data_IF_366899632920
#
_entry.id   IF_366899632920
#
_cell.length_a   1.000
_cell.length_b   1.000
_cell.length_c   1.000
_cell.angle_alpha   90.00
_cell.angle_beta   90.00
_cell.angle_gamma   90.00
#
_symmetry.space_group_name_H-M   'P 1'
#
loop_
_entity.id
_entity.type
_entity.pdbx_description
1 polymer ?
#
# COMPACT_ATOMS: atom_id res chain seq x y z
N UNK A 1 -7.98 -8.12 8.07
CA UNK A 1 -8.74 -8.31 7.62
C UNK A 1 -7.61 -8.13 5.99
N UNK A 2 -7.66 -9.44 5.50
CA UNK A 2 -6.97 -9.56 4.25
C UNK A 2 -7.93 -8.89 2.76
N UNK A 3 -6.92 -8.31 2.18
CA UNK A 3 -7.95 -8.01 0.83
C UNK A 3 -6.38 -8.56 -0.18
N UNK A 4 -7.12 -8.22 -1.67
CA UNK A 4 -7.15 -8.72 -2.35
C UNK A 4 -6.00 -7.44 -3.28
N UNK A 5 -5.13 -7.07 -4.14
CA UNK A 5 -4.37 -5.98 -4.27
C UNK A 5 -5.26 -4.89 -5.27
N UNK A 6 -6.06 -5.26 -6.01
CA UNK A 6 -7.06 -4.74 -7.04
C UNK A 6 -8.54 -4.96 -6.52
N UNK A 7 -9.22 -5.22 -4.91
CA UNK A 7 -10.06 -5.00 -4.97
C UNK A 7 -11.03 -3.62 -4.68
N UNK A 8 -12.19 -2.97 -5.32
CA UNK A 8 -12.12 -1.72 -4.62
C UNK A 8 -12.89 -1.65 -3.17
N UNK A 9 -12.46 -0.70 -2.87
CA UNK A 9 -12.55 -0.58 -1.22
C UNK A 9 -12.81 0.93 -1.08
N UNK A 10 -13.64 1.37 0.14
CA UNK A 10 -13.98 2.90 0.62
C UNK A 10 -14.38 2.54 1.92
N UNK A 11 -14.85 3.59 2.70
CA UNK A 11 -15.07 4.03 3.59
C UNK A 11 -16.12 5.37 3.92
N UNK A 12 -17.33 5.44 4.26
CA UNK A 12 -17.57 6.49 5.15
C UNK A 12 -17.26 7.44 5.97
N UNK A 13 -17.54 8.65 6.45
CA UNK A 13 -17.55 9.39 7.25
C UNK A 13 -17.73 9.13 8.48
N UNK A 14 -16.92 9.27 9.82
CA UNK A 14 -17.36 8.31 10.72
C UNK A 14 -17.83 9.73 11.64
N UNK A 15 -19.21 9.98 11.99
CA UNK A 15 -20.02 10.32 12.74
C UNK A 15 -20.51 9.97 14.20
N UNK A 16 -20.11 8.83 14.46
CA UNK A 16 -19.70 8.28 16.26
C UNK A 16 -19.11 9.07 17.03
N UNK A 17 -18.96 8.58 18.11
CA UNK A 17 -18.24 9.40 19.13
C UNK A 17 -17.15 8.26 18.90
N UNK A 18 -16.75 7.27 18.53
CA UNK A 18 -15.65 6.41 18.68
C UNK A 18 -14.61 6.62 17.25
N UNK A 19 -13.12 6.77 17.88
CA UNK A 19 -12.33 6.35 16.79
C UNK A 19 -12.31 5.06 16.30
N UNK A 20 -11.96 5.66 15.10
CA UNK A 20 -11.48 4.33 13.67
C UNK A 20 -10.26 4.02 13.28
N UNK A 21 -9.23 3.60 14.35
CA UNK A 21 -7.73 3.45 13.93
C UNK A 21 -7.74 2.04 13.46
N UNK A 22 -6.72 1.66 12.60
CA UNK A 22 -6.40 0.44 11.70
C UNK A 22 -4.95 0.74 11.21
N UNK A 23 -4.09 -0.81 11.66
CA UNK A 23 -2.82 -0.89 10.98
C UNK A 23 -3.34 -1.51 9.48
N UNK A 24 -2.42 -1.15 8.37
CA UNK A 24 -2.38 -1.14 7.15
C UNK A 24 -1.16 -1.81 6.64
N UNK A 25 -1.16 -3.22 6.51
CA UNK A 25 0.41 -3.42 5.45
C UNK A 25 0.35 -3.94 4.49
N UNK A 26 0.85 -3.75 3.65
CA UNK A 26 1.12 -4.22 2.24
C UNK A 26 2.21 -4.72 2.24
N UNK A 27 1.87 -6.61 1.60
CA UNK A 27 2.98 -7.27 1.25
C UNK A 27 2.43 -7.80 -0.50
N UNK A 28 3.82 -7.79 -1.18
CA UNK A 28 4.32 -7.37 -2.03
C UNK A 28 5.36 -9.26 -2.55
N UNK A 29 5.16 -9.81 -3.59
CA UNK A 29 5.39 -10.98 -4.15
C UNK A 29 6.96 -10.62 -4.33
N UNK A 30 8.42 -11.16 -4.25
CA UNK A 30 9.65 -10.94 -4.67
C UNK A 30 9.91 -11.39 -5.79
N UNK A 31 8.93 -11.58 -6.67
CA UNK A 31 9.00 -12.35 -7.95
C UNK A 31 7.86 -10.46 -8.74
N UNK A 32 7.32 -9.64 -7.92
CA UNK A 32 6.97 -8.63 -8.09
C UNK A 32 7.48 -7.65 -8.19
N UNK A 33 8.54 -7.30 -7.93
CA UNK A 33 9.28 -5.88 -7.38
C UNK A 33 9.26 -4.30 -8.18
N UNK A 34 8.78 -3.65 -8.09
CA UNK A 34 8.52 -2.25 -8.94
C UNK A 34 9.25 -2.40 -9.76
N UNK A 35 9.38 -1.71 -10.95
CA UNK A 35 10.00 -1.38 -12.02
C UNK A 35 10.55 -0.19 -11.73
N UNK A 36 11.93 -0.09 -12.29
CA UNK A 36 12.60 1.43 -12.01
C UNK A 36 12.31 2.49 -12.42
N UNK A 37 11.09 2.62 -13.53
CA UNK A 37 10.29 3.76 -13.66
C UNK A 37 8.93 3.70 -13.06
N UNK A 38 8.33 4.22 -12.81
CA UNK A 38 7.20 4.55 -12.45
C UNK A 38 5.90 4.45 -13.57
N UNK A 39 4.51 4.05 -13.68
CA UNK A 39 3.92 3.66 -15.31
C UNK A 39 3.67 5.40 -15.58
N UNK A 40 3.57 6.16 -14.32
CA UNK A 40 2.77 7.36 -14.88
C UNK A 40 3.47 8.79 -14.13
N UNK A 41 4.24 8.50 -13.38
CA UNK A 41 5.23 9.59 -12.84
C UNK A 41 6.67 9.59 -13.51
N UNK A 42 6.78 10.78 -12.91
CA UNK A 42 8.67 11.27 -13.51
C UNK A 42 9.91 10.48 -12.65
N UNK A 43 9.29 10.44 -11.53
CA UNK A 43 10.20 10.26 -10.47
C UNK A 43 9.57 9.15 -9.66
N UNK A 44 10.90 8.10 -8.59
CA UNK A 44 10.34 7.06 -7.64
C UNK A 44 9.62 7.43 -6.64
N UNK A 45 8.43 7.21 -5.80
CA UNK A 45 8.04 7.65 -4.44
C UNK A 45 8.85 7.56 -3.29
N UNK A 46 8.99 8.21 -2.28
CA UNK A 46 10.03 8.08 -1.26
C UNK A 46 9.68 6.95 -0.34
N UNK A 47 10.38 5.87 -0.20
CA UNK A 47 10.40 4.62 0.97
C UNK A 47 9.98 4.89 1.65
N UNK A 48 8.87 6.10 2.39
CA UNK A 48 7.92 5.43 3.24
C UNK A 48 6.51 4.99 2.42
N UNK A 49 6.53 5.54 1.63
CA UNK A 49 5.42 5.33 0.61
C UNK A 49 5.36 3.96 -0.24
N UNK A 50 6.86 3.96 -0.64
CA UNK A 50 7.25 2.10 -1.53
C UNK A 50 8.61 1.90 -1.04
N UNK A 51 8.22 0.66 -0.53
CA UNK A 51 9.53 -0.11 0.49
C UNK A 51 10.89 -0.03 -0.98
N UNK A 52 11.70 -0.14 -0.39
CA UNK A 52 13.05 -0.38 -1.57
C UNK A 52 13.56 -1.78 -1.25
N UNK A 53 13.35 -2.26 0.59
CA UNK A 53 14.58 -3.61 0.34
C UNK A 53 13.46 -4.62 -0.07
N UNK A 54 14.06 -5.71 -0.74
CA UNK A 54 13.11 -6.49 -1.28
C UNK A 54 13.35 -7.90 -0.68
N UNK A 55 14.53 -8.08 0.43
CA UNK A 55 14.63 -9.02 1.07
C UNK A 55 13.68 -9.82 1.63
N UNK A 56 13.33 -11.08 1.25
CA UNK A 56 12.61 -12.07 2.16
C UNK A 56 12.31 -12.07 3.26
N UNK A 57 11.22 -12.29 3.93
CA UNK A 57 11.40 -12.06 5.71
C UNK A 57 10.90 -13.20 6.24
#
# INVERSE_FOLDING_TARGET
>A
MFHEGNIMHASTDNVSPWPRINLMFVYNSVENTPEDKPFGAETPRPEFLRGTDFTPL
#
